data_IF_616531261314
#
_entry.id   IF_616531261314
#
_cell.length_a   1.000
_cell.length_b   1.000
_cell.length_c   1.000
_cell.angle_alpha   90.00
_cell.angle_beta   90.00
_cell.angle_gamma   90.00
#
_symmetry.space_group_name_H-M   'P 1'
#
loop_
_entity.id
_entity.type
_entity.pdbx_description
1 polymer ?
#
# COMPACT_ATOMS: atom_id res chain seq x y z
N UNK A 1 -25.82 -38.22 -30.10
CA UNK A 1 -24.94 -38.99 -29.42
C UNK A 1 -23.43 -38.00 -29.23
N UNK A 2 -23.22 -37.48 -28.38
CA UNK A 2 -21.90 -36.83 -28.30
C UNK A 2 -21.36 -35.60 -29.37
N UNK A 3 -20.52 -34.68 -28.86
CA UNK A 3 -20.42 -33.68 -27.31
C UNK A 3 -19.79 -32.52 -27.62
N UNK A 4 -20.00 -32.09 -26.26
CA UNK A 4 -19.96 -30.45 -26.18
C UNK A 4 -18.24 -30.55 -26.29
N UNK A 5 -18.28 -29.11 -27.09
CA UNK A 5 -16.79 -28.81 -26.74
C UNK A 5 -16.49 -27.97 -25.61
N UNK A 6 -15.77 -28.70 -24.53
CA UNK A 6 -15.38 -27.80 -23.11
C UNK A 6 -14.53 -27.01 -23.32
N UNK A 7 -15.01 -25.48 -23.41
CA UNK A 7 -13.97 -24.30 -23.25
C UNK A 7 -13.05 -24.06 -22.15
N UNK A 8 -11.71 -24.60 -22.29
CA UNK A 8 -10.89 -25.00 -21.58
C UNK A 8 -10.02 -23.37 -21.59
N UNK A 9 -10.76 -22.36 -20.39
CA UNK A 9 -10.68 -21.12 -19.95
C UNK A 9 -9.26 -20.89 -19.24
N UNK A 10 -7.78 -20.79 -19.62
CA UNK A 10 -7.11 -20.15 -19.10
C UNK A 10 -7.17 -19.04 -17.70
N UNK A 11 -7.28 -19.72 -16.52
CA UNK A 11 -7.24 -18.05 -15.85
C UNK A 11 -5.77 -18.86 -15.13
N UNK A 12 -4.52 -18.45 -15.27
CA UNK A 12 -3.99 -18.22 -14.86
C UNK A 12 -3.70 -16.99 -13.51
N UNK A 13 -4.13 -17.59 -12.43
CA UNK A 13 -3.62 -16.80 -11.49
C UNK A 13 -2.48 -16.86 -10.87
N UNK A 14 -1.83 -15.57 -11.31
CA UNK A 14 -0.10 -15.65 -10.26
C UNK A 14 -0.65 -15.82 -9.37
N UNK A 15 0.71 -16.41 -8.61
CA UNK A 15 0.98 -16.43 -7.04
C UNK A 15 1.19 -15.28 -6.61
N UNK A 16 0.17 -14.99 -5.81
CA UNK A 16 0.65 -13.35 -4.76
C UNK A 16 2.13 -13.82 -4.32
N UNK A 17 3.01 -12.56 -4.58
CA UNK A 17 4.21 -12.49 -3.94
C UNK A 17 3.85 -12.33 -2.58
N UNK A 18 4.09 -13.57 -1.87
CA UNK A 18 3.94 -13.91 -0.17
C UNK A 18 5.39 -13.25 0.23
N UNK A 19 6.06 -11.81 0.56
CA UNK A 19 7.44 -11.84 0.79
C UNK A 19 6.95 -11.11 1.88
N UNK A 20 6.73 -12.25 2.88
CA UNK A 20 7.23 -12.62 4.34
C UNK A 20 8.55 -12.31 4.65
N UNK A 21 9.10 -11.01 4.73
CA UNK A 21 9.97 -10.76 5.41
C UNK A 21 9.81 -10.27 6.61
N UNK A 22 10.05 -10.50 7.59
CA UNK A 22 10.42 -10.10 9.08
C UNK A 22 10.79 -8.66 9.07
N UNK A 23 9.80 -8.09 10.24
CA UNK A 23 10.41 -7.03 10.93
C UNK A 23 10.29 -5.17 10.47
N UNK A 24 9.62 -5.39 9.01
CA UNK A 24 9.31 -3.65 8.97
C UNK A 24 8.30 -3.96 8.32
N UNK A 25 7.26 -3.44 8.70
CA UNK A 25 5.71 -3.20 8.35
C UNK A 25 5.77 -1.95 7.28
N UNK A 26 5.56 -2.65 5.90
CA UNK A 26 5.41 -1.90 4.97
C UNK A 26 4.43 -0.13 4.92
N UNK A 27 3.95 -0.30 5.74
CA UNK A 27 3.20 1.10 5.96
C UNK A 27 4.16 2.20 6.98
N UNK A 28 5.23 1.50 7.49
CA UNK A 28 6.62 1.84 8.40
C UNK A 28 7.12 3.13 7.40
N UNK A 29 7.47 2.31 6.05
CA UNK A 29 8.16 2.91 4.82
C UNK A 29 7.89 4.31 4.75
N UNK A 30 6.49 3.83 4.44
CA UNK A 30 5.38 5.12 3.91
C UNK A 30 5.72 6.21 5.34
N UNK A 31 5.33 6.14 6.26
CA UNK A 31 5.58 7.13 7.68
C UNK A 31 7.08 7.43 7.41
N UNK A 32 8.44 6.42 7.17
CA UNK A 32 9.39 7.41 7.47
C UNK A 32 9.74 8.09 6.32
N UNK A 33 9.54 8.08 5.19
CA UNK A 33 9.18 8.68 3.64
C UNK A 33 8.56 10.22 4.11
N UNK A 34 7.47 10.11 4.98
CA UNK A 34 6.34 11.46 5.11
C UNK A 34 7.55 12.28 6.22
N UNK A 35 7.93 11.59 7.15
CA UNK A 35 8.86 12.43 8.26
C UNK A 35 9.82 12.78 7.66
N UNK A 36 10.76 12.01 6.92
CA UNK A 36 11.56 13.00 6.07
C UNK A 36 11.23 14.11 5.16
N UNK A 37 10.33 14.15 4.95
CA UNK A 37 9.32 15.24 4.13
C UNK A 37 9.18 16.26 5.27
N UNK A 38 9.40 16.19 5.89
CA UNK A 38 9.33 17.02 6.97
C UNK A 38 7.59 17.46 7.65
N UNK A 39 6.63 16.04 7.46
CA UNK A 39 6.21 16.14 7.96
C UNK A 39 6.01 15.54 9.49
N UNK A 40 5.02 16.33 10.79
CA UNK A 40 5.54 15.63 12.02
C UNK A 40 3.85 15.30 12.51
N UNK A 41 4.10 14.40 13.38
CA UNK A 41 2.72 13.79 14.39
C UNK A 41 2.07 14.82 15.19
N UNK A 42 0.78 15.66 14.75
CA UNK A 42 0.14 16.28 15.71
C UNK A 42 -0.01 17.41 15.27
N UNK A 43 0.80 18.13 13.99
CA UNK A 43 1.24 19.03 12.61
C UNK A 43 0.38 19.14 11.97
N UNK A 44 -1.26 18.80 12.16
CA UNK A 44 -2.13 18.86 10.69
C UNK A 44 -2.83 20.20 10.63
N UNK A 45 -3.13 20.79 11.82
CA UNK A 45 -3.19 22.07 12.41
C UNK A 45 -2.39 23.08 11.05
N UNK A 46 -1.34 22.94 11.00
CA UNK A 46 0.08 23.79 9.45
C UNK A 46 -0.16 22.76 8.42
N UNK A 47 -0.56 21.55 8.51
CA UNK A 47 -1.31 21.00 6.65
C UNK A 47 0.42 20.38 6.88
N UNK A 48 0.92 19.97 8.04
CA UNK A 48 2.24 19.19 8.46
C UNK A 48 1.87 18.01 9.21
N UNK A 49 0.75 17.15 9.38
CA UNK A 49 -0.04 16.61 9.74
C UNK A 49 1.18 14.69 9.12
N UNK A 50 1.69 14.22 9.86
CA UNK A 50 2.05 13.22 9.53
C UNK A 50 0.92 12.36 9.18
N UNK A 51 0.34 11.76 9.52
CA UNK A 51 -1.11 10.83 9.17
C UNK A 51 -2.03 11.50 8.07
N UNK A 52 -3.05 12.76 8.06
CA UNK A 52 -3.92 13.27 7.60
C UNK A 52 -3.33 13.91 6.34
N UNK A 53 -1.89 14.25 6.56
CA UNK A 53 -1.46 15.36 5.02
C UNK A 53 -0.47 14.73 4.43
N UNK A 54 0.30 13.70 5.13
CA UNK A 54 0.81 12.71 4.38
C UNK A 54 0.54 11.04 4.08
N UNK A 55 0.36 10.48 4.92
CA UNK A 55 0.49 9.03 5.35
C UNK A 55 -0.82 8.77 4.39
N UNK A 56 -2.48 9.31 4.61
CA UNK A 56 -3.49 9.36 4.02
C UNK A 56 -3.59 9.54 2.65
N UNK A 57 -3.09 10.48 2.19
CA UNK A 57 -3.47 11.11 0.61
C UNK A 57 -1.73 9.97 -0.01
N UNK A 58 -0.76 9.67 0.27
CA UNK A 58 0.20 8.70 -0.18
C UNK A 58 -0.95 7.14 -0.12
N UNK A 59 -1.93 6.43 0.79
CA UNK A 59 -2.27 5.39 1.05
C UNK A 59 -3.06 5.25 0.06
N UNK A 60 -3.88 6.59 -0.33
CA UNK A 60 -4.73 6.59 -1.45
C UNK A 60 -4.08 6.90 -2.98
N UNK A 61 -3.07 6.78 -3.21
CA UNK A 61 -2.16 6.81 -4.11
C UNK A 61 -2.57 8.18 -5.00
N UNK A 62 -1.74 9.20 -4.09
CA UNK A 62 -2.03 10.58 -4.34
C UNK A 62 -0.43 10.57 -3.91
N UNK A 63 0.33 11.89 -4.91
CA UNK A 63 1.39 12.27 -4.71
C UNK A 63 1.66 13.30 -3.80
N UNK A 64 2.75 13.40 -3.16
CA UNK A 64 2.63 14.22 -1.91
C UNK A 64 4.04 15.00 -1.95
N UNK A 65 4.20 16.34 -2.09
CA UNK A 65 5.53 16.70 -2.16
C UNK A 65 6.59 16.66 -1.42
N UNK A 66 7.66 16.19 -1.71
CA UNK A 66 8.63 15.67 -1.25
C UNK A 66 8.98 14.33 -0.33
N UNK A 67 7.79 13.63 -0.80
CA UNK A 67 7.46 12.09 -0.54
C UNK A 67 7.91 11.28 -2.00
N UNK A 68 8.65 10.51 -1.63
CA UNK A 68 8.49 9.45 -2.79
C UNK A 68 8.83 7.94 -2.28
N UNK A 69 7.62 7.19 -2.94
CA UNK A 69 7.25 6.05 -1.80
C UNK A 69 7.10 4.71 -3.16
N UNK A 70 7.08 3.37 -3.09
CA UNK A 70 7.13 2.49 -4.33
C UNK A 70 5.55 2.25 -4.26
N UNK A 71 4.85 2.07 -5.37
CA UNK A 71 3.51 1.86 -5.47
C UNK A 71 3.07 0.45 -4.85
N UNK A 72 4.17 -0.81 -4.89
CA UNK A 72 4.62 -1.60 -4.56
C UNK A 72 4.50 -1.98 -2.73
N UNK A 73 5.41 -0.51 -2.08
CA UNK A 73 5.29 -0.29 -0.78
C UNK A 73 3.55 0.19 0.17
N UNK A 74 2.93 0.38 -0.98
CA UNK A 74 1.55 1.65 -0.68
C UNK A 74 0.57 0.17 -0.94
N UNK A 75 1.03 -0.56 -1.75
CA UNK A 75 -0.24 -1.81 -2.00
C UNK A 75 -0.10 -3.00 -0.90
N UNK A 76 1.34 -3.17 -0.43
CA UNK A 76 1.77 -4.38 0.94
C UNK A 76 0.83 -3.50 2.43
N UNK A 77 1.13 -1.93 2.24
CA UNK A 77 0.46 -1.72 3.69
C UNK A 77 -1.20 -1.52 3.35
N UNK A 78 -1.35 -1.47 2.36
CA UNK A 78 -3.38 -1.58 2.55
C UNK A 78 -3.55 -3.13 2.69
N UNK A 79 -2.63 -4.08 1.75
CA UNK A 79 -3.14 -5.49 1.85
C UNK A 79 -3.21 -5.54 3.69
N UNK A 80 -2.14 -5.15 4.34
CA UNK A 80 -1.75 -5.25 6.11
C UNK A 80 -2.80 -4.79 6.89
N UNK A 81 -2.91 -3.52 5.93
CA UNK A 81 -4.46 -2.98 7.02
C UNK A 81 -5.76 -3.79 6.85
N UNK A 82 -6.01 -4.37 5.82
CA UNK A 82 -7.30 -5.02 5.73
C UNK A 82 -7.20 -6.33 6.29
N UNK A 83 -6.33 -6.51 6.36
CA UNK A 83 -5.39 -7.92 7.11
C UNK A 83 -5.98 -7.63 8.99
N UNK A 84 -5.49 -6.85 9.02
CA UNK A 84 -6.08 -6.19 10.34
C UNK A 84 -7.16 -5.84 10.91
N UNK A 85 -7.95 -5.60 9.88
CA UNK A 85 -9.68 -5.20 9.60
C UNK A 85 -10.74 -6.56 10.13
N UNK A 86 -9.90 -7.68 10.08
CA UNK A 86 -10.75 -8.75 10.07
C UNK A 86 -10.36 -9.69 11.83
#
# INVERSE_FOLDING_TARGET
MKSLIATMIVLGSVSAFAQGGEKNHPCQEIKKACESAGFVKGEHKEKKGLYKDCVQPVLAGQSVAGVTVGSDVVAACNAKKAEKKK
#
